data_IF_643664276081
#
_entry.id   IF_643664276081
#
_cell.length_a   1.000
_cell.length_b   1.000
_cell.length_c   1.000
_cell.angle_alpha   90.00
_cell.angle_beta   90.00
_cell.angle_gamma   90.00
#
_symmetry.space_group_name_H-M   'P 1'
#
loop_
_entity.id
_entity.type
_entity.pdbx_description
1 polymer ?
#
# COMPACT_ATOMS: atom_id res chain seq x y z
N UNK A 1 -44.62 -26.90 25.33
CA UNK A 1 -43.41 -26.25 25.66
C UNK A 1 -42.03 -27.05 26.75
N UNK A 2 -41.57 -27.80 26.46
CA UNK A 2 -40.85 -28.79 27.14
C UNK A 2 -39.62 -28.16 28.17
N UNK A 3 -39.59 -28.21 29.76
CA UNK A 3 -38.92 -26.94 30.38
C UNK A 3 -37.70 -27.76 30.24
N UNK A 4 -36.35 -26.87 29.35
CA UNK A 4 -35.14 -26.63 28.95
C UNK A 4 -34.08 -26.88 30.52
N UNK A 5 -35.09 -26.57 31.87
CA UNK A 5 -33.81 -26.90 32.77
C UNK A 5 -34.21 -28.10 33.27
N UNK A 6 -35.36 -28.70 33.07
CA UNK A 6 -35.04 -30.51 33.96
C UNK A 6 -34.48 -31.39 32.65
N UNK A 7 -34.74 -31.10 31.49
CA UNK A 7 -33.23 -31.52 30.44
C UNK A 7 -31.91 -31.40 30.47
N UNK A 8 -31.47 -30.04 31.30
CA UNK A 8 -30.31 -29.99 31.46
C UNK A 8 -29.61 -30.75 33.18
N UNK A 9 -30.99 -30.94 33.81
CA UNK A 9 -30.53 -31.57 35.03
C UNK A 9 -30.20 -32.75 34.31
N UNK A 10 -30.94 -33.48 33.63
CA UNK A 10 -30.69 -34.98 33.58
C UNK A 10 -29.76 -35.40 33.08
N UNK A 11 -29.25 -33.77 31.89
CA UNK A 11 -27.76 -34.47 31.18
C UNK A 11 -26.58 -34.25 32.49
N UNK A 12 -26.97 -33.43 33.51
CA UNK A 12 -25.73 -33.69 34.54
C UNK A 12 -25.72 -34.57 35.72
N UNK A 13 -26.96 -35.40 35.57
CA UNK A 13 -26.72 -36.33 36.38
C UNK A 13 -26.26 -37.53 34.88
N UNK A 14 -26.32 -38.02 33.80
CA UNK A 14 -25.89 -39.13 33.22
C UNK A 14 -24.29 -38.72 32.85
N UNK A 15 -23.58 -37.95 33.59
CA UNK A 15 -21.90 -37.77 32.48
C UNK A 15 -21.46 -37.93 34.09
N UNK A 16 -21.97 -38.54 35.23
CA UNK A 16 -20.88 -39.21 36.46
C UNK A 16 -19.91 -40.48 36.08
N UNK A 17 -20.41 -41.66 35.30
CA UNK A 17 -20.28 -42.86 34.89
C UNK A 17 -19.40 -43.01 33.98
N UNK A 18 -18.91 -42.14 33.45
CA UNK A 18 -17.75 -42.28 32.29
C UNK A 18 -16.33 -42.43 32.49
N UNK A 19 -15.73 -43.28 33.11
CA UNK A 19 -15.20 -44.05 33.31
C UNK A 19 -14.48 -44.63 31.92
N UNK A 20 -12.99 -44.43 32.18
CA UNK A 20 -12.60 -46.00 31.26
C UNK A 20 -12.06 -47.25 31.52
N UNK A 21 -11.71 -47.94 31.09
CA UNK A 21 -11.58 -49.72 31.50
C UNK A 21 -10.66 -50.12 32.64
N UNK A 22 -9.71 -48.69 33.04
CA UNK A 22 -9.14 -48.62 33.60
C UNK A 22 -9.49 -47.55 35.55
N UNK A 23 -10.78 -47.38 35.18
CA UNK A 23 -10.96 -46.66 36.10
C UNK A 23 -10.79 -44.86 36.69
N UNK A 24 -10.14 -44.70 35.37
CA UNK A 24 -9.91 -43.27 35.40
C UNK A 24 -10.03 -42.37 34.86
N UNK A 25 -10.65 -40.95 35.48
CA UNK A 25 -11.83 -39.96 34.62
C UNK A 25 -10.80 -39.82 32.89
N UNK A 26 -11.67 -40.31 32.12
CA UNK A 26 -11.61 -39.73 30.78
C UNK A 26 -11.03 -38.24 31.06
N UNK A 27 -9.77 -38.45 30.48
CA UNK A 27 -9.12 -36.68 29.99
C UNK A 27 -9.82 -36.17 29.15
N UNK A 28 -11.04 -35.71 28.47
CA UNK A 28 -11.66 -35.41 26.96
C UNK A 28 -12.67 -34.45 27.80
N UNK A 29 -12.68 -33.69 28.92
CA UNK A 29 -13.98 -32.38 29.03
C UNK A 29 -13.05 -31.92 29.96
N UNK A 30 -12.57 -32.38 30.87
CA UNK A 30 -11.56 -30.82 31.51
C UNK A 30 -10.49 -30.17 30.72
N UNK A 31 -10.74 -30.20 29.07
CA UNK A 31 -9.43 -29.43 28.42
C UNK A 31 -10.51 -28.24 27.69
N UNK A 32 -12.00 -27.73 28.04
CA UNK A 32 -13.01 -27.05 27.77
C UNK A 32 -12.99 -26.10 28.60
N UNK A 33 -12.28 -26.21 29.80
CA UNK A 33 -12.32 -25.33 31.00
C UNK A 33 -11.23 -25.13 31.47
N UNK A 34 -10.19 -25.41 30.86
CA UNK A 34 -8.84 -25.25 31.46
C UNK A 34 -8.58 -23.87 30.29
N UNK A 35 -8.35 -22.76 31.34
CA UNK A 35 -7.73 -21.60 31.27
C UNK A 35 -6.32 -21.37 30.30
N UNK A 36 -6.54 -21.37 29.41
CA UNK A 36 -5.11 -21.81 28.88
C UNK A 36 -4.40 -20.46 28.90
N UNK A 37 -2.81 -21.50 29.61
CA UNK A 37 -1.75 -21.13 30.29
C UNK A 37 -1.17 -19.55 29.52
N UNK A 38 -1.65 -19.27 28.34
CA UNK A 38 -1.07 -17.97 27.36
C UNK A 38 -2.05 -17.68 26.93
N UNK A 39 -3.06 -17.51 27.29
CA UNK A 39 -4.43 -16.96 27.19
C UNK A 39 -4.53 -15.00 26.10
N UNK A 40 -3.63 -14.75 26.62
CA UNK A 40 -3.44 -13.61 25.99
C UNK A 40 -2.47 -13.63 24.59
N UNK A 41 -1.11 -14.39 24.55
CA UNK A 41 -0.49 -14.59 23.63
C UNK A 41 -1.08 -15.23 22.41
N UNK A 42 -2.04 -16.32 22.80
CA UNK A 42 -2.99 -17.42 21.72
C UNK A 42 -3.98 -16.32 21.38
N UNK A 43 -4.64 -15.82 22.05
CA UNK A 43 -5.27 -14.84 21.72
C UNK A 43 -5.21 -13.38 20.53
N UNK A 44 -4.12 -13.03 21.15
CA UNK A 44 -3.62 -11.68 19.94
C UNK A 44 -3.43 -12.71 18.52
N UNK A 45 -2.72 -14.06 18.65
CA UNK A 45 -2.60 -14.36 17.15
C UNK A 45 -3.54 -14.49 16.27
N UNK A 46 -4.69 -14.90 17.02
CA UNK A 46 -6.36 -15.41 16.69
C UNK A 46 -6.66 -13.96 15.71
N UNK A 47 -6.55 -13.29 17.15
CA UNK A 47 -7.39 -11.86 16.39
C UNK A 47 -6.17 -11.44 15.48
N UNK A 48 -4.78 -11.13 15.36
CA UNK A 48 -3.53 -10.90 14.32
C UNK A 48 -4.10 -12.05 12.39
N UNK A 49 -4.96 -12.89 13.18
CA UNK A 49 -5.22 -13.90 11.65
C UNK A 49 -6.28 -13.79 11.14
N UNK A 50 -7.43 -12.90 12.32
CA UNK A 50 -8.72 -12.14 11.39
C UNK A 50 -7.57 -10.94 10.79
N UNK A 51 -7.46 -10.31 11.52
CA UNK A 51 -6.84 -8.64 10.39
C UNK A 51 -6.83 -9.41 9.31
N UNK A 52 -5.56 -10.47 9.46
CA UNK A 52 -4.72 -10.22 7.98
C UNK A 52 -5.59 -11.17 6.68
N UNK A 53 -6.50 -11.72 7.01
CA UNK A 53 -7.82 -11.70 6.87
C UNK A 53 -8.48 -11.09 5.62
N UNK A 54 -8.87 -10.57 6.92
CA UNK A 54 -9.99 -8.79 6.08
C UNK A 54 -8.76 -7.96 5.39
N UNK A 55 -7.95 -7.67 5.90
CA UNK A 55 -7.19 -7.26 5.28
C UNK A 55 -6.66 -7.59 3.59
N UNK A 56 -6.52 -8.77 3.86
CA UNK A 56 -6.76 -9.74 2.14
C UNK A 56 -7.40 -9.86 1.54
N UNK A 57 -8.70 -9.85 2.04
CA UNK A 57 -10.21 -9.88 1.31
C UNK A 57 -10.31 -9.01 0.96
N UNK A 58 -10.35 -7.49 1.66
CA UNK A 58 -10.75 -5.93 1.18
C UNK A 58 -9.43 -5.47 -0.11
N UNK A 59 -8.26 -5.79 0.07
CA UNK A 59 -7.41 -5.68 -1.04
C UNK A 59 -7.79 -6.26 -2.64
N UNK A 60 -8.18 -7.46 -2.04
CA UNK A 60 -9.14 -8.31 -3.31
C UNK A 60 -9.71 -7.43 -3.83
N UNK A 61 -10.94 -7.02 -3.15
CA UNK A 61 -12.21 -6.23 -3.33
C UNK A 61 -12.09 -4.69 -3.90
N UNK A 62 -10.78 -4.31 -3.40
CA UNK A 62 -10.72 -2.63 -4.56
C UNK A 62 -9.46 -3.46 -5.77
N UNK A 63 -9.21 -3.91 -5.96
CA UNK A 63 -9.13 -4.47 -7.40
C UNK A 63 -9.98 -5.01 -8.27
N UNK A 64 -10.68 -5.87 -7.67
CA UNK A 64 -12.08 -6.47 -8.15
C UNK A 64 -12.87 -4.87 -8.77
N UNK A 65 -12.89 -4.16 -7.95
CA UNK A 65 -14.05 -2.68 -7.99
C UNK A 65 -13.06 -2.12 -9.33
N UNK A 66 -12.25 -1.85 -9.26
CA UNK A 66 -11.17 -1.24 -10.05
C UNK A 66 -11.51 -1.84 -11.41
N UNK A 67 -11.52 -2.86 -11.25
CA UNK A 67 -11.55 -3.30 -12.69
C UNK A 67 -12.71 -3.35 -13.31
N UNK A 68 -13.83 -3.57 -12.65
CA UNK A 68 -15.03 -3.12 -12.98
C UNK A 68 -15.38 -2.57 -14.20
N UNK A 69 -16.73 -2.31 -14.42
CA UNK A 69 -17.63 -1.95 -15.56
C UNK A 69 -17.75 -0.47 -15.54
N UNK A 70 -17.69 -0.12 -14.00
CA UNK A 70 -18.38 1.31 -13.18
C UNK A 70 -17.66 1.34 -11.98
N UNK A 71 -16.42 1.76 -12.22
CA UNK A 71 -15.74 1.86 -10.90
C UNK A 71 -16.09 3.36 -10.21
N UNK A 72 -17.02 3.71 -11.09
CA UNK A 72 -17.53 5.44 -10.78
C UNK A 72 -18.26 5.01 -9.16
N UNK A 73 -19.50 4.34 -9.14
CA UNK A 73 -20.85 4.28 -8.55
C UNK A 73 -20.87 3.50 -7.67
N UNK A 74 -19.98 2.46 -7.22
CA UNK A 74 -19.71 0.94 -6.76
C UNK A 74 -19.50 1.30 -4.82
N UNK A 75 -20.25 1.37 -4.09
CA UNK A 75 -19.62 1.25 -2.81
C UNK A 75 -19.66 0.31 -2.18
N UNK A 76 -19.06 -0.54 -3.05
CA UNK A 76 -18.46 -1.76 -2.55
C UNK A 76 -17.40 -2.20 -1.76
N UNK A 77 -15.94 -1.22 -2.03
CA UNK A 77 -14.99 -1.45 -1.35
C UNK A 77 -15.49 -1.22 0.05
N UNK A 78 -16.47 -0.59 0.23
CA UNK A 78 -16.11 0.45 1.94
C UNK A 78 -16.75 -0.26 3.14
N UNK A 79 -17.48 -0.64 3.06
CA UNK A 79 -18.04 -1.68 4.18
C UNK A 79 -16.46 -2.59 4.74
N UNK A 80 -16.09 -3.08 3.82
CA UNK A 80 -15.19 -4.01 4.43
C UNK A 80 -14.00 -3.57 4.61
N UNK A 81 -13.88 -2.48 4.10
CA UNK A 81 -12.47 -1.35 4.43
C UNK A 81 -12.73 -0.72 5.58
N UNK A 82 -13.89 -0.43 6.17
CA UNK A 82 -14.52 0.18 7.08
C UNK A 82 -14.19 -1.21 8.67
N UNK A 83 -14.55 -2.32 8.50
CA UNK A 83 -14.82 -3.17 9.25
C UNK A 83 -13.03 -3.68 9.34
N UNK A 84 -12.26 -3.52 8.31
CA UNK A 84 -11.03 -3.76 8.59
C UNK A 84 -9.85 -2.71 9.01
N UNK A 85 -10.63 -1.36 9.13
CA UNK A 85 -10.15 -0.57 10.11
C UNK A 85 -10.74 0.36 11.18
N UNK A 86 -11.38 -0.85 12.02
CA UNK A 86 -12.36 -0.59 12.88
C UNK A 86 -11.89 -2.34 13.66
N UNK A 87 -11.58 -2.70 13.10
CA UNK A 87 -10.79 -4.37 13.66
C UNK A 87 -9.65 -3.73 14.36
N UNK A 88 -8.80 -3.19 12.97
CA UNK A 88 -7.24 -2.20 13.26
C UNK A 88 -7.22 -1.44 14.65
N UNK A 89 -7.99 -0.82 14.49
CA UNK A 89 -8.43 0.11 15.47
C UNK A 89 -8.72 -0.49 17.48
N UNK A 90 -9.14 -1.59 17.32
CA UNK A 90 -9.70 -2.54 18.53
C UNK A 90 -8.13 -3.09 19.02
N UNK A 91 -7.28 -3.53 17.96
CA UNK A 91 -6.31 -4.81 18.02
C UNK A 91 -5.54 -3.58 18.26
N UNK A 92 -4.88 -2.35 18.13
CA UNK A 92 -4.30 -0.86 18.72
C UNK A 92 -4.61 -0.71 19.96
N UNK A 93 -6.13 -0.84 20.42
CA UNK A 93 -6.22 -0.35 21.96
C UNK A 93 -6.30 -1.91 22.46
N UNK A 94 -6.65 -2.76 22.28
CA UNK A 94 -6.61 -4.65 23.14
C UNK A 94 -5.16 -4.81 23.83
N UNK A 95 -4.57 -4.80 22.59
CA UNK A 95 -2.67 -5.21 22.37
C UNK A 95 -1.60 -4.18 22.69
N UNK A 96 -2.44 -3.23 23.47
CA UNK A 96 -0.95 -1.98 23.34
C UNK A 96 -0.53 -1.81 22.84
N UNK A 97 -0.51 -1.65 21.41
CA UNK A 97 0.51 -1.08 20.32
C UNK A 97 0.98 -2.33 19.76
N UNK A 98 1.24 -3.58 20.25
CA UNK A 98 1.73 -4.74 20.04
C UNK A 98 1.72 -4.24 18.19
N UNK A 99 3.27 -5.05 17.85
CA UNK A 99 3.94 -4.98 15.88
C UNK A 99 3.04 -5.95 15.44
N UNK A 100 2.54 -5.60 14.40
CA UNK A 100 2.26 -6.82 13.35
C UNK A 100 3.27 -7.53 12.98
N UNK A 101 2.63 -9.42 12.57
CA UNK A 101 3.92 -9.85 11.81
C UNK A 101 4.28 -9.16 10.13
N UNK A 102 6.08 -9.16 10.11
CA UNK A 102 6.04 -8.53 8.57
C UNK A 102 5.05 -8.86 7.48
N UNK A 103 4.18 -10.24 7.47
CA UNK A 103 3.48 -10.34 6.65
C UNK A 103 2.43 -9.72 6.34
N UNK A 104 1.59 -9.61 8.10
CA UNK A 104 0.86 -8.36 8.12
C UNK A 104 0.56 -7.13 7.74
N UNK A 105 1.96 -6.58 8.45
CA UNK A 105 2.52 -5.23 8.33
C UNK A 105 2.46 -4.78 6.50
N UNK A 106 3.06 -6.30 6.18
CA UNK A 106 3.06 -5.53 4.55
C UNK A 106 1.43 -5.99 3.82
N UNK A 107 0.85 -6.69 3.74
CA UNK A 107 -0.65 -6.22 3.63
C UNK A 107 -1.09 -4.91 3.92
N UNK A 108 -1.04 -4.42 4.72
CA UNK A 108 -1.79 -3.92 5.73
C UNK A 108 -1.31 -2.38 4.64
N UNK A 109 0.04 -2.10 4.47
CA UNK A 109 0.52 -0.83 3.84
C UNK A 109 0.29 -1.72 2.54
N UNK A 110 -0.03 -2.47 1.85
CA UNK A 110 -0.76 -2.74 0.08
C UNK A 110 -1.91 -2.14 0.56
N UNK A 111 -2.59 -2.59 1.47
CA UNK A 111 -4.31 -2.31 1.20
C UNK A 111 -4.32 -0.81 1.26
N UNK A 112 -3.88 -0.05 2.19
CA UNK A 112 -3.38 1.75 2.69
C UNK A 112 -2.96 2.20 1.54
N UNK A 113 -1.95 1.54 0.74
CA UNK A 113 -1.23 2.46 -0.94
C UNK A 113 -2.83 2.06 -1.98
N UNK A 114 -3.24 1.04 -2.08
CA UNK A 114 -4.07 0.41 -3.38
C UNK A 114 -5.52 1.75 -2.84
N UNK A 115 -6.15 1.83 -1.30
CA UNK A 115 -7.02 2.61 -1.23
C UNK A 115 -6.95 3.92 -1.89
N UNK A 116 -5.44 4.20 -1.22
CA UNK A 116 -5.04 6.01 -1.15
C UNK A 116 -5.45 6.37 -2.62
N UNK A 117 -4.59 5.42 -3.62
CA UNK A 117 -3.88 5.47 -4.84
C UNK A 117 -5.62 5.44 -5.81
N UNK A 118 -6.00 4.07 -5.78
CA UNK A 118 -7.33 4.15 -6.35
C UNK A 118 -8.57 5.29 -6.55
N UNK A 119 -8.50 5.83 -4.91
CA UNK A 119 -9.81 6.48 -4.74
C UNK A 119 -9.24 8.66 -4.56
N UNK A 120 -8.15 8.53 -4.77
CA UNK A 120 -6.87 9.94 -4.82
C UNK A 120 -8.06 11.20 -5.75
N UNK A 121 -8.73 10.24 -6.34
CA UNK A 121 -9.76 11.46 -7.59
C UNK A 121 -10.96 11.27 -7.69
N UNK A 122 -10.99 10.64 -6.65
CA UNK A 122 -13.04 10.49 -6.11
C UNK A 122 -13.13 11.57 -5.13
N UNK A 123 -14.17 12.60 -5.17
CA UNK A 123 -14.60 13.56 -4.28
C UNK A 123 -15.49 12.87 -3.08
N UNK A 124 -16.50 12.20 -3.44
CA UNK A 124 -17.66 11.63 -2.61
C UNK A 124 -16.70 11.10 -1.46
N UNK A 125 -16.11 10.38 -1.58
CA UNK A 125 -15.06 9.41 -0.67
C UNK A 125 -13.95 9.39 -0.89
N UNK A 126 -13.26 10.05 0.25
CA UNK A 126 -11.28 10.19 0.45
C UNK A 126 -11.01 9.29 1.53
N UNK A 127 -9.99 8.59 1.41
CA UNK A 127 -9.76 7.35 2.67
C UNK A 127 -8.67 8.19 3.36
N UNK A 128 -8.75 9.56 2.99
CA UNK A 128 -7.30 10.47 3.81
C UNK A 128 -8.17 11.68 4.48
N UNK A 129 -7.97 11.83 5.71
CA UNK A 129 -8.33 12.77 6.68
C UNK A 129 -7.71 13.98 5.86
N UNK A 130 -7.26 15.38 5.94
CA UNK A 130 -6.38 16.14 6.04
C UNK A 130 -5.30 16.42 6.69
N UNK A 131 -5.73 16.34 8.44
CA UNK A 131 -4.75 15.89 8.95
C UNK A 131 -3.27 14.63 8.37
N UNK A 132 -4.16 13.16 7.80
CA UNK A 132 -3.12 12.55 7.34
C UNK A 132 -2.71 13.03 6.36
N UNK A 133 -3.05 13.78 5.11
CA UNK A 133 -2.47 14.20 4.02
C UNK A 133 -1.70 14.95 4.66
N UNK A 134 -2.10 15.88 5.36
CA UNK A 134 -0.54 16.60 5.79
C UNK A 134 0.78 15.70 6.48
N UNK A 135 0.49 14.93 7.20
CA UNK A 135 1.42 13.94 7.96
C UNK A 135 2.20 13.28 6.33
N UNK A 136 1.56 12.75 5.60
CA UNK A 136 2.30 12.28 4.34
C UNK A 136 3.26 13.20 2.93
N UNK A 137 2.29 14.66 3.20
CA UNK A 137 3.16 15.64 2.58
C UNK A 137 4.61 16.35 3.51
N UNK A 138 4.51 16.05 4.89
CA UNK A 138 5.30 16.84 5.53
C UNK A 138 6.28 15.18 5.75
N UNK A 139 6.31 14.34 5.37
CA UNK A 139 6.81 13.28 5.69
C UNK A 139 7.94 12.97 3.99
N UNK A 140 7.24 13.63 2.89
CA UNK A 140 7.61 13.41 1.96
C UNK A 140 8.81 14.60 1.67
N UNK A 141 8.68 15.80 1.97
CA UNK A 141 9.26 17.06 2.46
C UNK A 141 10.57 16.78 3.47
N UNK A 142 10.50 16.07 4.31
CA UNK A 142 11.70 15.66 5.03
C UNK A 142 12.55 14.65 4.43
N UNK A 143 12.28 13.58 3.85
CA UNK A 143 12.60 12.83 2.48
C UNK A 143 13.66 13.43 1.76
N UNK A 144 12.73 15.31 1.03
CA UNK A 144 13.66 15.81 0.74
C UNK A 144 14.44 16.58 0.84
N UNK A 145 14.13 16.87 2.14
CA UNK A 145 15.57 17.54 2.96
C UNK A 145 16.44 16.76 3.62
N UNK A 146 15.98 15.38 3.90
CA UNK A 146 17.34 15.02 4.43
C UNK A 146 18.57 14.47 2.95
N UNK A 147 17.30 14.38 1.76
CA UNK A 147 18.52 14.03 0.39
C UNK A 147 19.17 15.27 0.21
N UNK A 148 18.81 16.23 0.30
CA UNK A 148 19.55 17.42 0.30
C UNK A 148 20.60 17.95 0.91
N UNK A 149 20.33 17.70 1.95
CA UNK A 149 21.36 18.13 3.02
C UNK A 149 22.23 16.98 3.38
N UNK A 150 22.25 15.68 3.21
CA UNK A 150 22.74 14.63 3.63
C UNK A 150 23.40 13.71 2.56
N UNK A 151 22.93 13.81 1.80
CA UNK A 151 23.76 13.24 0.33
C UNK A 151 24.30 13.81 -0.62
N UNK A 152 25.20 13.44 -0.96
CA UNK A 152 26.15 13.83 -2.07
C UNK A 152 25.74 13.68 -3.47
N UNK A 153 24.83 14.51 -3.99
CA UNK A 153 24.12 13.82 -5.62
C UNK A 153 24.02 15.52 -6.42
N UNK A 154 24.35 15.48 -7.45
CA UNK A 154 23.76 16.77 -8.30
C UNK A 154 22.73 17.11 -7.95
N UNK A 155 22.57 18.53 -8.26
CA UNK A 155 21.31 19.12 -8.30
C UNK A 155 20.67 18.09 -9.92
N UNK A 156 19.21 18.04 -9.11
CA UNK A 156 18.20 17.07 -10.03
C UNK A 156 17.89 17.90 -11.37
N UNK A 157 17.57 19.29 -11.30
CA UNK A 157 17.57 20.20 -12.21
C UNK A 157 18.57 21.35 -12.35
N UNK A 158 19.02 21.41 -14.07
CA UNK A 158 19.99 22.56 -14.13
C UNK A 158 19.26 24.14 -13.80
N UNK A 159 20.51 24.37 -13.60
CA UNK A 159 20.51 26.13 -13.37
C UNK A 159 19.47 27.08 -13.90
N UNK A 160 19.16 26.73 -15.32
CA UNK A 160 18.32 27.36 -16.67
C UNK A 160 16.76 27.18 -16.29
N UNK A 161 16.43 26.35 -14.71
CA UNK A 161 14.81 25.98 -14.57
C UNK A 161 14.26 27.56 -14.61
N UNK A 162 13.86 28.59 -15.40
CA UNK A 162 13.23 29.71 -14.94
C UNK A 162 11.78 29.69 -14.32
N UNK A 163 11.67 29.02 -13.29
CA UNK A 163 10.28 29.03 -12.40
C UNK A 163 9.27 30.49 -12.89
N UNK A 164 9.99 31.72 -12.75
CA UNK A 164 9.03 32.98 -12.66
C UNK A 164 8.31 32.92 -13.71
N UNK A 165 8.76 32.53 -15.10
CA UNK A 165 8.67 33.09 -16.26
C UNK A 165 7.39 31.80 -16.90
N UNK A 166 7.34 30.87 -16.45
CA UNK A 166 6.81 29.46 -16.81
C UNK A 166 5.97 29.16 -16.39
N UNK A 167 6.17 29.09 -14.78
CA UNK A 167 4.99 28.84 -13.56
C UNK A 167 4.32 30.11 -12.72
N UNK A 168 3.76 29.82 -12.41
CA UNK A 168 2.47 28.94 -12.06
C UNK A 168 1.69 29.28 -13.96
N UNK A 169 1.09 28.35 -14.04
CA UNK A 169 0.07 28.33 -15.26
C UNK A 169 -1.19 28.82 -14.57
N UNK A 170 -1.50 29.68 -15.95
CA UNK A 170 -3.48 30.58 -15.93
C UNK A 170 -3.94 29.98 -15.26
N UNK A 171 -5.14 29.76 -14.29
CA UNK A 171 -6.18 29.09 -13.60
C UNK A 171 -7.26 28.16 -14.90
N UNK A 172 -7.60 29.15 -15.77
CA UNK A 172 -7.64 28.59 -17.25
C UNK A 172 -7.00 27.23 -17.67
N UNK A 173 -6.08 27.61 -17.46
CA UNK A 173 -4.92 26.45 -18.02
C UNK A 173 -4.78 25.17 -17.24
N UNK A 174 -4.87 25.25 -15.93
CA UNK A 174 -4.81 24.19 -14.93
C UNK A 174 -6.20 23.68 -14.79
N UNK A 175 -7.33 24.56 -15.25
CA UNK A 175 -8.53 23.95 -15.23
C UNK A 175 -8.93 22.78 -16.48
N UNK A 176 -8.39 23.78 -17.63
CA UNK A 176 -8.20 22.70 -19.08
C UNK A 176 -7.36 21.15 -18.99
N UNK A 177 -6.19 21.37 -18.43
CA UNK A 177 -5.59 20.77 -18.32
C UNK A 177 -6.34 18.86 -17.31
N UNK A 178 -6.79 19.60 -15.85
CA UNK A 178 -7.69 18.73 -14.64
C UNK A 178 -8.87 17.49 -15.89
N UNK A 179 -9.62 18.95 -17.11
CA UNK A 179 -10.38 18.37 -17.64
C UNK A 179 -10.14 17.38 -18.46
N UNK A 180 -9.14 17.86 -19.18
CA UNK A 180 -8.49 16.78 -20.07
C UNK A 180 -7.68 15.59 -19.17
N UNK A 181 -7.34 15.68 -18.39
CA UNK A 181 -7.30 14.35 -17.24
C UNK A 181 -8.61 13.59 -17.54
N UNK A 182 -9.15 14.23 -16.67
CA UNK A 182 -10.52 13.58 -16.51
C UNK A 182 -11.37 12.67 -17.41
N UNK A 183 -11.26 13.69 -19.06
CA UNK A 183 -11.57 12.68 -20.20
C UNK A 183 -10.86 11.66 -20.48
N UNK A 184 -9.41 11.45 -20.12
CA UNK A 184 -9.22 10.38 -20.93
C UNK A 184 -9.09 9.26 -19.33
N UNK A 185 -9.20 9.49 -18.59
CA UNK A 185 -9.87 8.67 -17.40
C UNK A 185 -11.48 8.25 -17.58
N UNK A 186 -12.15 8.67 -18.65
CA UNK A 186 -13.49 8.58 -18.92
C UNK A 186 -14.52 8.76 -17.40
N UNK A 187 -14.12 9.81 -16.52
CA UNK A 187 -14.42 10.35 -15.32
C UNK A 187 -15.97 10.75 -15.05
N UNK A 188 -17.17 10.46 -14.86
CA UNK A 188 -18.54 10.65 -15.04
C UNK A 188 -18.24 11.99 -14.63
N UNK A 189 -19.43 12.88 -15.54
CA UNK A 189 -19.54 14.51 -14.95
C UNK A 189 -19.54 14.87 -13.46
N UNK A 190 -20.61 14.04 -12.64
CA UNK A 190 -21.18 14.07 -11.59
C UNK A 190 -19.98 13.51 -10.75
N UNK A 191 -18.68 12.94 -11.23
CA UNK A 191 -17.55 12.68 -10.30
C UNK A 191 -16.52 13.75 -10.84
N UNK A 192 -16.14 14.84 -11.35
CA UNK A 192 -15.66 16.10 -11.61
C UNK A 192 -15.39 16.61 -10.87
N UNK A 193 -15.77 16.88 -9.72
CA UNK A 193 -15.65 18.30 -8.65
C UNK A 193 -14.25 18.44 -8.33
N UNK A 194 -12.96 17.38 -8.86
CA UNK A 194 -11.90 17.57 -8.28
C UNK A 194 -11.04 18.77 -9.17
N UNK A 195 -12.09 19.26 -10.81
CA UNK A 195 -11.61 19.89 -11.55
C UNK A 195 -11.74 21.21 -10.92
N UNK A 196 -12.62 21.38 -10.64
CA UNK A 196 -12.87 22.90 -10.18
C UNK A 196 -12.74 22.78 -8.75
N UNK A 197 -12.53 22.27 -7.35
CA UNK A 197 -12.01 22.14 -5.99
C UNK A 197 -11.61 20.86 -5.93
N UNK A 198 -9.60 21.23 -6.66
CA UNK A 198 -9.10 20.81 -6.52
C UNK A 198 -8.43 19.97 -5.13
N UNK A 199 -8.91 20.50 -4.19
CA UNK A 199 -8.78 20.27 -2.56
C UNK A 199 -10.15 19.29 -2.18
N UNK A 200 -10.30 18.10 -1.74
CA UNK A 200 -8.94 17.33 -1.26
C UNK A 200 -8.18 16.38 -1.97
N UNK A 201 -8.15 16.70 -3.46
CA UNK A 201 -7.59 15.29 -4.24
C UNK A 201 -5.94 14.79 -3.68
N UNK A 202 -5.67 14.04 -3.19
CA UNK A 202 -4.31 13.08 -3.02
C UNK A 202 -3.28 13.50 -4.16
N UNK A 203 -2.49 14.05 -3.82
CA UNK A 203 -1.38 14.73 -5.11
C UNK A 203 -0.33 13.22 -5.13
N UNK A 204 0.22 12.60 -6.15
CA UNK A 204 0.54 11.91 -6.11
C UNK A 204 2.08 11.66 -5.59
N UNK A 205 2.57 12.77 -5.45
CA UNK A 205 4.14 13.18 -4.22
C UNK A 205 3.59 12.91 -3.30
N UNK A 206 2.40 13.34 -2.59
CA UNK A 206 2.44 12.55 -1.36
C UNK A 206 2.27 10.99 -0.99
N UNK A 207 2.43 10.54 -1.91
CA UNK A 207 1.93 8.80 -1.91
C UNK A 207 3.81 8.28 -1.99
N UNK A 208 4.73 9.05 -2.25
CA UNK A 208 6.07 8.62 -2.74
C UNK A 208 6.39 7.89 -0.85
N UNK A 209 6.32 8.59 -0.23
CA UNK A 209 6.94 7.68 1.23
C UNK A 209 6.32 6.05 1.36
N UNK A 210 5.02 6.32 1.17
CA UNK A 210 3.74 4.68 1.48
C UNK A 210 4.10 3.94 -0.06
N UNK A 211 4.51 3.83 -1.26
CA UNK A 211 5.44 3.51 -1.98
C UNK A 211 6.38 2.80 -1.63
N UNK A 212 7.51 3.58 -1.62
CA UNK A 212 9.05 2.98 -0.63
C UNK A 212 8.74 2.10 0.43
N UNK A 213 8.21 2.62 1.54
CA UNK A 213 7.58 1.54 2.59
C UNK A 213 6.55 0.26 2.16
N UNK A 214 5.91 0.52 1.22
CA UNK A 214 5.65 -0.88 0.93
C UNK A 214 6.40 -2.03 0.19
N UNK A 215 7.31 -0.92 -0.90
CA UNK A 215 8.25 -2.28 -1.76
C UNK A 215 9.31 -2.38 -0.42
N UNK A 216 9.71 -1.81 0.87
CA UNK A 216 10.88 -1.83 1.63
C UNK A 216 10.15 -3.11 2.25
N UNK A 217 8.72 -3.15 2.55
CA UNK A 217 8.33 -4.32 3.25
C UNK A 217 8.02 -5.62 2.47
N UNK A 218 8.07 -5.64 1.40
CA UNK A 218 8.13 -6.42 0.14
C UNK A 218 9.14 -7.44 0.25
N UNK A 219 10.34 -6.32 0.12
CA UNK A 219 11.99 -7.30 -0.13
C UNK A 219 11.68 -8.15 1.68
N UNK A 220 11.11 -7.47 2.27
CA UNK A 220 11.58 -7.84 3.86
C UNK A 220 10.98 -9.31 4.11
N UNK A 221 10.10 -9.77 3.50
CA UNK A 221 9.07 -10.77 4.01
C UNK A 221 10.05 -12.15 3.56
N UNK A 222 11.23 -12.29 2.74
CA UNK A 222 11.92 -13.60 3.09
C UNK A 222 12.15 -14.35 1.97
N UNK A 223 11.17 -13.61 0.93
CA UNK A 223 10.52 -14.78 -0.28
C UNK A 223 11.25 -14.22 -1.88
N UNK A 224 12.65 -14.13 -1.61
CA UNK A 224 13.48 -13.71 -2.82
C UNK A 224 12.58 -12.29 -3.94
N UNK A 225 12.01 -12.08 -2.96
CA UNK A 225 11.11 -10.57 -4.45
C UNK A 225 12.45 -9.08 -3.79
N UNK A 226 12.96 -9.06 -4.99
CA UNK A 226 13.74 -8.09 -5.45
C UNK A 226 13.10 -6.95 -6.38
N UNK A 227 13.80 -5.89 -5.96
CA UNK A 227 13.62 -4.92 -7.10
C UNK A 227 14.11 -4.97 -8.28
N UNK A 228 13.04 -5.27 -9.34
CA UNK A 228 13.53 -5.19 -11.02
C UNK A 228 13.66 -3.96 -11.78
N UNK A 229 13.97 -4.10 -12.59
CA UNK A 229 14.13 -2.82 -13.63
C UNK A 229 12.78 -2.25 -14.20
N UNK A 230 11.71 -3.34 -14.14
CA UNK A 230 10.34 -2.68 -14.63
C UNK A 230 10.11 -1.97 -13.14
N UNK A 231 10.21 -2.59 -11.76
CA UNK A 231 9.75 -1.66 -11.11
C UNK A 231 10.64 -0.22 -10.86
N UNK A 232 11.59 -0.78 -11.11
CA UNK A 232 12.64 1.00 -11.56
C UNK A 232 12.07 1.39 -12.59
N UNK A 233 11.20 1.19 -13.79
CA UNK A 233 11.10 1.55 -14.40
C UNK A 233 9.47 2.53 -14.38
N UNK A 234 8.76 1.81 -13.66
CA UNK A 234 7.61 2.19 -12.79
C UNK A 234 7.70 3.25 -11.86
N UNK A 235 8.35 3.41 -11.00
CA UNK A 235 8.69 4.17 -10.14
C UNK A 235 9.38 5.58 -10.72
N UNK A 236 9.60 5.38 -11.79
CA UNK A 236 10.67 6.23 -12.63
C UNK A 236 9.32 7.11 -13.31
N UNK A 237 8.41 6.41 -13.80
CA UNK A 237 6.98 7.02 -14.75
C UNK A 237 5.97 7.93 -13.17
N UNK A 238 6.00 6.86 -12.17
CA UNK A 238 5.39 7.44 -10.61
C UNK A 238 6.22 8.44 -10.19
N UNK A 239 7.49 8.74 -10.50
CA UNK A 239 7.70 9.80 -10.57
C UNK A 239 7.86 11.34 -11.45
N UNK A 240 7.63 11.06 -12.81
CA UNK A 240 7.46 11.36 -13.69
C UNK A 240 6.17 12.22 -13.20
N UNK A 241 4.65 11.41 -13.48
CA UNK A 241 3.62 11.88 -13.44
C UNK A 241 2.96 12.45 -11.88
N UNK A 242 4.25 12.20 -10.81
CA UNK A 242 4.05 13.49 -9.84
C UNK A 242 4.35 14.97 -10.05
N UNK A 243 5.62 14.97 -11.28
CA UNK A 243 6.07 16.00 -11.10
C UNK A 243 5.08 16.81 -12.32
N UNK A 244 4.03 15.92 -13.45
CA UNK A 244 3.43 16.89 -13.79
C UNK A 244 2.57 16.87 -13.29
N UNK A 245 1.88 16.51 -12.40
CA UNK A 245 0.53 16.27 -11.77
C UNK A 245 0.83 17.74 -10.93
N UNK A 246 1.92 17.87 -10.05
CA UNK A 246 1.99 19.29 -9.35
C UNK A 246 2.33 20.41 -10.14
N UNK A 247 2.90 20.54 -11.77
CA UNK A 247 2.90 21.21 -12.43
C UNK A 247 1.91 21.65 -13.28
N UNK A 248 1.37 20.92 -13.92
CA UNK A 248 0.74 21.14 -15.05
C UNK A 248 -0.68 21.21 -14.38
N UNK A 249 -1.26 20.20 -13.05
CA UNK A 249 -2.17 20.11 -12.60
C UNK A 249 -2.87 21.01 -11.45
N UNK A 250 -1.55 21.30 -10.59
CA UNK A 250 -1.79 21.91 -9.34
C UNK A 250 -1.25 23.59 -8.91
N UNK A 251 -0.57 23.60 -10.56
CA UNK A 251 0.22 24.91 -10.45
C UNK A 251 0.94 24.94 -9.75
N UNK A 252 2.15 24.02 -9.27
CA UNK A 252 3.11 24.36 -8.65
C UNK A 252 4.69 25.05 -9.27
N UNK A 253 5.59 25.98 -8.88
CA UNK A 253 6.38 26.56 -9.60
C UNK A 253 7.29 26.61 -8.92
N UNK A 254 7.92 26.37 -8.23
CA UNK A 254 9.76 26.01 -7.32
C UNK A 254 10.04 24.77 -7.95
N UNK A 255 11.51 25.06 -8.43
CA UNK A 255 12.47 23.57 -8.58
C UNK A 255 12.60 22.77 -7.26
N UNK A 256 12.47 23.54 -6.37
CA UNK A 256 12.10 22.48 -5.10
C UNK A 256 11.76 20.88 -4.64
N UNK A 257 10.37 21.55 -6.13
CA UNK A 257 9.18 20.43 -5.72
C UNK A 257 9.52 19.12 -6.84
N UNK A 258 10.15 19.22 -7.89
CA UNK A 258 10.87 18.17 -8.75
C UNK A 258 11.83 17.70 -8.04
N UNK A 259 13.24 18.49 -7.24
CA UNK A 259 14.19 18.07 -6.39
C UNK A 259 13.90 17.36 -5.14
N UNK A 260 12.50 17.40 -4.77
CA UNK A 260 12.02 16.49 -3.34
C UNK A 260 11.00 15.34 -4.38
N UNK A 261 10.32 15.63 -4.98
CA UNK A 261 9.83 14.04 -5.93
C UNK A 261 11.03 13.39 -6.56
N UNK A 262 11.86 13.70 -6.93
CA UNK A 262 13.36 12.50 -7.26
C UNK A 262 14.40 12.61 -6.34
N UNK A 263 14.10 12.77 -5.20
CA UNK A 263 14.52 12.82 -4.04
C UNK A 263 15.02 10.93 -3.55
N UNK A 264 15.17 10.03 -4.69
CA UNK A 264 15.30 9.24 -4.56
C UNK A 264 15.98 8.27 -4.70
N UNK A 265 17.33 7.57 -3.73
CA UNK A 265 17.97 6.66 -4.40
C UNK A 265 19.00 6.23 -3.30
N UNK A 266 19.92 5.59 -2.86
CA UNK A 266 20.84 5.17 -2.16
C UNK A 266 21.44 6.71 -0.97
N UNK A 267 20.38 6.36 0.39
CA UNK A 267 21.09 7.14 0.98
C UNK A 267 22.52 7.22 2.08
N UNK A 268 23.36 6.16 1.49
CA UNK A 268 24.24 5.67 2.70
C UNK A 268 24.08 5.04 3.90
N UNK A 269 25.13 4.94 4.54
CA UNK A 269 25.17 4.35 5.27
C UNK A 269 25.10 4.60 6.81
N UNK A 270 24.85 6.10 6.93
CA UNK A 270 25.03 7.30 7.61
C UNK A 270 23.22 7.42 8.53
N UNK A 271 22.89 6.78 9.78
CA UNK A 271 21.73 6.89 10.22
C UNK A 271 21.64 7.96 11.13
N UNK A 272 20.43 8.48 11.27
CA UNK A 272 19.95 9.64 12.37
C UNK A 272 18.78 9.43 13.24
N UNK A 273 19.14 9.94 14.37
CA UNK A 273 17.94 9.35 15.22
C UNK A 273 15.96 10.09 14.81
N UNK A 274 16.22 11.02 13.76
CA UNK A 274 15.00 11.65 13.25
C UNK A 274 14.98 11.30 11.97
N UNK A 275 15.54 10.26 11.20
CA UNK A 275 15.57 9.80 9.99
C UNK A 275 13.85 9.07 10.00
N UNK A 276 13.35 9.72 8.43
CA UNK A 276 12.05 9.71 7.78
C UNK A 276 12.39 7.42 7.79
N UNK A 277 10.84 6.97 8.13
CA UNK A 277 10.71 5.81 7.67
C UNK A 277 11.05 5.49 6.26
N UNK A 278 10.90 6.25 5.23
CA UNK A 278 10.96 6.04 3.70
C UNK A 278 12.29 6.31 3.38
N UNK A 279 13.57 7.06 4.05
CA UNK A 279 14.86 7.01 3.80
C UNK A 279 15.13 5.62 4.58
N UNK A 280 14.64 4.81 5.34
CA UNK A 280 15.07 3.61 6.07
C UNK A 280 14.72 2.49 5.24
N UNK A 281 13.45 2.72 4.51
CA UNK A 281 13.28 1.74 2.91
C UNK A 281 13.79 2.58 1.70
N UNK A 282 14.51 3.07 1.84
CA UNK A 282 15.13 3.89 0.38
C UNK A 282 16.67 3.13 0.60
N UNK A 283 17.34 2.43 1.81
CA UNK A 283 18.40 1.29 1.78
C UNK A 283 18.48 0.33 1.28
N UNK A 284 17.24 -0.40 1.24
CA UNK A 284 16.65 -1.44 1.22
C UNK A 284 16.15 -1.47 -0.45
N UNK A 285 16.03 -0.60 -0.91
CA UNK A 285 15.62 -0.71 -2.42
C UNK A 285 16.77 -0.13 -3.58
N UNK A 286 17.53 0.70 -3.21
CA UNK A 286 18.29 1.61 -3.91
C UNK A 286 20.08 1.50 -3.76
N UNK A 287 20.32 1.06 -2.49
CA UNK A 287 21.47 0.93 -2.41
C UNK A 287 21.75 -1.04 -2.44
N UNK A 288 23.29 -1.04 -3.66
CA UNK A 288 23.50 -2.19 -3.56
C UNK A 288 24.15 -3.29 -2.39
N UNK A 289 23.72 -3.97 -2.38
CA UNK A 289 23.77 -5.51 -1.10
C UNK A 289 24.94 -5.50 -1.11
N UNK A 290 26.09 -5.74 -2.09
CA UNK A 290 27.63 -5.61 -1.73
C UNK A 290 28.41 -4.41 -1.32
N UNK A 291 27.68 -2.97 -1.53
CA UNK A 291 28.41 -1.99 -1.23
C UNK A 291 27.29 -1.00 -0.23
N UNK A 292 26.33 -0.69 0.49
CA UNK A 292 25.49 0.17 1.16
C UNK A 292 25.60 1.42 1.02
N UNK A 293 26.83 1.94 0.45
CA UNK A 293 26.96 3.51 -0.33
C UNK A 293 26.76 3.49 -1.29
N UNK A 294 26.71 3.01 -2.28
CA UNK A 294 26.86 3.42 -4.06
C UNK A 294 25.58 2.46 -4.55
N UNK A 295 24.45 3.19 -5.31
CA UNK A 295 23.56 3.21 -5.49
C UNK A 295 23.20 2.55 -6.71
N UNK A 296 22.14 1.59 -6.85
CA UNK A 296 22.25 0.12 -7.72
C UNK A 296 22.47 1.32 -9.36
N UNK A 297 22.75 0.86 -10.24
CA UNK A 297 23.22 1.45 -11.69
C UNK A 297 21.77 1.63 -12.51
N UNK A 298 21.35 0.31 -12.33
CA UNK A 298 19.61 0.81 -13.15
C UNK A 298 18.46 1.87 -12.88
N UNK A 299 18.73 2.00 -10.92
CA UNK A 299 18.03 3.05 -10.50
C UNK A 299 18.97 4.30 -11.25
N UNK A 300 19.84 4.38 -10.96
CA UNK A 300 20.71 5.85 -11.41
C UNK A 300 20.14 6.06 -12.83
N UNK A 301 19.92 5.02 -14.04
CA UNK A 301 19.80 5.44 -15.16
C UNK A 301 18.80 5.70 -15.72
N UNK A 302 17.73 4.62 -14.94
CA UNK A 302 16.31 5.22 -14.57
C UNK A 302 15.96 6.59 -14.43
N UNK A 303 16.04 7.11 -13.31
CA UNK A 303 16.16 8.47 -12.28
C UNK A 303 16.52 9.20 -13.42
N UNK A 304 17.67 8.84 -14.63
CA UNK A 304 18.37 10.07 -15.24
C UNK A 304 17.31 10.23 -16.68
N UNK A 305 16.83 8.78 -17.10
CA UNK A 305 15.93 9.08 -18.11
C UNK A 305 14.93 10.18 -17.78
N UNK A 306 13.92 9.31 -17.07
CA UNK A 306 12.86 10.11 -16.53
C UNK A 306 13.13 11.85 -16.25
N UNK A 307 13.97 12.15 -15.52
CA UNK A 307 14.76 13.46 -15.48
C UNK A 307 14.87 13.78 -16.62
N UNK A 308 15.46 13.72 -17.53
CA UNK A 308 15.63 13.85 -19.39
C UNK A 308 14.19 14.08 -20.04
N UNK A 309 13.15 13.23 -19.69
CA UNK A 309 12.02 13.51 -20.16
C UNK A 309 11.31 14.37 -19.88
N UNK A 310 11.39 15.42 -18.68
CA UNK A 310 11.02 16.78 -18.31
C UNK A 310 11.82 17.97 -18.58
N UNK A 311 12.99 17.26 -19.63
CA UNK A 311 13.77 18.36 -19.70
C UNK A 311 13.59 19.16 -20.69
N UNK A 312 14.20 20.72 -20.78
CA UNK A 312 13.61 21.04 -22.34
C UNK A 312 15.05 20.50 -23.54
N UNK A 313 14.57 20.28 -24.64
CA UNK A 313 15.33 19.79 -25.48
C UNK A 313 15.87 21.12 -26.44
N UNK A 314 17.22 21.13 -25.86
CA UNK A 314 18.47 22.64 -26.18
C UNK A 314 18.36 22.76 -27.77
N UNK A 315 18.60 21.81 -28.25
CA UNK A 315 18.42 22.21 -29.96
C UNK A 315 16.85 22.49 -30.51
N UNK A 316 15.95 22.39 -29.88
CA UNK A 316 14.41 22.68 -30.25
C UNK A 316 13.89 23.86 -29.68
N UNK A 317 14.92 24.78 -28.82
CA UNK A 317 14.50 25.76 -28.29
C UNK A 317 12.64 25.49 -27.49
N UNK A 318 13.06 23.79 -26.87
CA UNK A 318 11.55 24.34 -26.15
C UNK A 318 11.56 24.89 -24.66
N UNK A 319 10.41 25.20 -24.37
CA UNK A 319 10.15 25.31 -22.64
C UNK A 319 10.15 24.23 -21.96
N UNK A 320 10.11 24.15 -20.62
CA UNK A 320 9.66 23.51 -19.83
C UNK A 320 8.15 22.79 -19.45
N UNK A 321 7.33 23.83 -19.98
CA UNK A 321 5.80 23.56 -19.81
C UNK A 321 5.88 22.57 -21.21
N UNK A 322 6.89 22.60 -22.05
CA UNK A 322 6.29 22.50 -23.68
C UNK A 322 6.57 21.02 -23.44
N UNK A 323 8.21 20.72 -22.98
CA UNK A 323 8.58 19.12 -22.38
C UNK A 323 8.34 18.72 -21.51
N UNK A 324 7.25 19.12 -20.08
CA UNK A 324 5.89 18.91 -19.50
C UNK A 324 5.17 18.23 -20.43
N UNK A 325 4.52 18.50 -21.55
CA UNK A 325 3.61 18.64 -22.13
C UNK A 325 3.83 17.29 -23.18
N UNK A 326 4.65 17.57 -23.82
CA UNK A 326 5.82 16.15 -24.67
C UNK A 326 5.52 15.04 -23.50
N UNK A 327 6.27 15.22 -22.29
CA UNK A 327 6.14 13.72 -21.30
C UNK A 327 5.03 13.44 -20.99
N UNK A 328 4.17 14.55 -21.05
CA UNK A 328 2.33 14.19 -20.55
C UNK A 328 2.01 13.53 -22.00
N UNK A 329 2.46 13.40 -23.19
CA UNK A 329 1.79 12.93 -24.39
C UNK A 329 2.49 11.73 -24.49
N UNK A 330 3.84 11.20 -24.49
CA UNK A 330 4.67 10.03 -25.03
C UNK A 330 4.41 9.02 -23.48
N UNK A 331 4.09 9.72 -22.04
CA UNK A 331 3.44 8.57 -20.60
C UNK A 331 2.30 9.06 -20.75
N UNK A 332 1.28 8.56 -21.37
CA UNK A 332 -0.34 8.40 -20.95
C UNK A 332 0.02 8.17 -19.45
N UNK A 333 -0.99 9.06 -18.64
CA UNK A 333 -1.78 8.62 -17.19
C UNK A 333 -2.64 7.20 -17.17
N UNK A 334 -3.24 6.86 -18.33
CA UNK A 334 -4.32 5.92 -18.18
C UNK A 334 -3.04 4.49 -18.16
N UNK A 335 -2.27 4.79 -18.91
CA UNK A 335 -1.29 3.53 -19.26
C UNK A 335 -0.23 3.43 -17.75
N UNK A 336 0.03 4.26 -17.10
CA UNK A 336 0.80 4.31 -15.54
C UNK A 336 -0.20 3.96 -14.64
N UNK A 337 -1.26 4.72 -14.52
CA UNK A 337 -2.64 3.88 -13.91
C UNK A 337 -2.86 2.32 -13.54
N UNK A 338 -2.66 1.93 -14.81
CA UNK A 338 -3.02 0.53 -15.05
C UNK A 338 -1.82 -0.22 -15.04
N UNK A 339 -0.62 0.54 -14.56
CA UNK A 339 0.41 -0.62 -14.48
C UNK A 339 0.69 -0.47 -12.69
N UNK A 340 0.48 0.79 -12.19
CA UNK A 340 0.68 0.61 -10.97
C UNK A 340 -0.72 -0.19 -10.31
N UNK A 341 -1.34 -0.26 -10.69
CA UNK A 341 -2.63 -1.02 -10.27
C UNK A 341 -2.30 -2.43 -10.28
N UNK A 342 -2.02 -3.05 -11.72
CA UNK A 342 -1.10 -4.03 -12.38
C UNK A 342 -0.01 -4.46 -11.28
N UNK A 343 0.91 -3.76 -10.97
CA UNK A 343 1.87 -4.18 -9.90
C UNK A 343 1.53 -4.07 -8.37
N UNK A 344 0.43 -3.58 -8.40
CA UNK A 344 -0.15 -3.80 -6.56
C UNK A 344 -0.78 -4.95 -6.65
N UNK A 345 -2.21 -5.27 -7.86
CA UNK A 345 -2.27 -6.80 -7.54
C UNK A 345 -1.27 -7.76 -7.74
N UNK A 346 -0.14 -8.03 -8.80
CA UNK A 346 0.91 -9.22 -8.44
C UNK A 346 1.45 -9.28 -6.84
N UNK A 347 1.59 -7.70 -6.20
CA UNK A 347 2.07 -7.77 -4.67
C UNK A 347 0.80 -8.61 -3.80
N UNK A 348 -0.16 -8.74 -4.35
CA UNK A 348 -1.16 -9.11 -3.38
C UNK A 348 -0.95 -10.26 -3.71
N UNK A 349 -1.05 -11.31 -4.94
CA UNK A 349 -1.19 -12.30 -5.46
C UNK A 349 0.39 -13.09 -5.36
N UNK A 350 1.45 -12.41 -5.45
CA UNK A 350 2.66 -12.97 -5.23
C UNK A 350 2.99 -13.32 -3.73
N UNK A 351 1.96 -12.83 -2.70
CA UNK A 351 2.19 -13.82 -1.17
C UNK A 351 1.47 -14.67 -0.48
N UNK A 352 2.29 -15.71 0.51
CA UNK A 352 1.08 -16.54 0.38
C UNK A 352 -0.20 -15.84 1.11
N UNK A 353 -1.65 -16.50 1.20
CA UNK A 353 -2.24 -16.21 1.33
C UNK A 353 -2.71 -16.12 3.14
N UNK A 354 -3.19 -15.58 3.35
CA UNK A 354 -3.49 -15.64 5.11
C UNK A 354 -4.55 -16.81 5.44
N UNK A 355 -4.27 -17.67 6.31
CA UNK A 355 -4.27 -18.21 6.33
C UNK A 355 -6.00 -18.92 7.15
N UNK A 356 -6.50 -18.14 7.42
CA UNK A 356 -8.03 -18.23 7.30
C UNK A 356 -8.74 -18.09 5.53
N UNK A 357 -7.82 -17.50 4.65
CA UNK A 357 -7.91 -17.44 3.19
C UNK A 357 -8.13 -18.74 2.68
N UNK A 358 -6.64 -19.37 3.15
CA UNK A 358 -6.55 -20.81 2.53
C UNK A 358 -7.45 -21.97 3.30
N UNK A 359 -7.69 -21.97 4.34
CA UNK A 359 -9.29 -22.65 4.91
C UNK A 359 -10.47 -21.85 3.90
N UNK A 360 -10.87 -21.02 3.65
CA UNK A 360 -11.81 -20.70 2.85
C UNK A 360 -11.78 -21.33 2.02
N UNK A 361 -10.72 -21.05 0.65
CA UNK A 361 -10.37 -22.17 -0.45
C UNK A 361 -10.49 -23.51 -0.07
N UNK A 362 -10.11 -24.56 1.14
CA UNK A 362 -9.77 -25.88 0.82
C UNK A 362 -9.17 -26.11 0.69
N UNK A 363 -8.00 -25.47 0.81
CA UNK A 363 -6.16 -25.47 0.33
C UNK A 363 -5.16 -24.78 1.32
N UNK A 364 -4.64 -25.95 2.06
CA UNK A 364 -4.01 -25.61 2.96
C UNK A 364 -2.66 -25.13 2.50
N UNK A 365 -1.18 -24.30 2.50
CA UNK A 365 -0.11 -24.11 2.18
C UNK A 365 0.56 -24.01 3.93
N UNK A 366 1.59 -24.70 3.89
CA UNK A 366 2.37 -24.93 5.31
C UNK A 366 3.62 -24.36 4.70
N UNK A 367 4.42 -23.38 5.30
CA UNK A 367 5.10 -22.53 4.44
C UNK A 367 5.74 -22.87 3.11
N UNK A 368 5.07 -23.07 2.63
CA UNK A 368 5.12 -23.11 1.05
C UNK A 368 5.14 -24.50 0.22
N UNK A 369 4.39 -24.98 0.72
CA UNK A 369 4.41 -26.96 1.00
C UNK A 369 2.58 -27.08 0.67
N UNK A 370 2.11 -26.15 -0.12
CA UNK A 370 0.79 -27.08 -0.33
C UNK A 370 0.48 -28.46 0.00
N UNK A 371 -0.57 -28.40 0.76
CA UNK A 371 -1.16 -30.21 1.11
C UNK A 371 -2.41 -30.34 0.19
N UNK A 372 -2.01 -32.03 -0.37
CA UNK A 372 -3.01 -32.49 -1.29
C UNK A 372 -4.53 -32.15 -0.62
N UNK A 373 -5.36 -32.64 -1.95
CA UNK A 373 -6.70 -31.71 -1.19
C UNK A 373 -7.03 -32.72 -0.29
N UNK A 374 -7.00 -34.11 -0.34
CA UNK A 374 -7.37 -34.63 0.25
C UNK A 374 -6.64 -34.33 1.86
N UNK A 375 -5.43 -34.40 2.01
CA UNK A 375 -4.68 -33.44 3.16
C UNK A 375 -5.33 -32.66 4.06
N UNK A 376 -5.40 -31.44 3.06
CA UNK A 376 -6.20 -29.90 3.32
C UNK A 376 -7.44 -30.74 4.07
N UNK A 377 -8.60 -30.89 3.25
CA UNK A 377 -9.73 -31.94 3.75
C UNK A 377 -9.74 -32.71 4.78
N UNK A 378 -8.49 -33.56 5.44
CA UNK A 378 -8.33 -34.29 6.54
C UNK A 378 -8.20 -32.73 8.07
N UNK A 379 -7.17 -32.00 7.39
CA UNK A 379 -6.74 -31.15 8.57
C UNK A 379 -8.24 -30.43 8.70
N UNK A 380 -8.86 -29.50 7.62
CA UNK A 380 -10.27 -28.79 7.93
C UNK A 380 -11.47 -29.87 8.96
N UNK A 381 -11.28 -30.96 8.62
CA UNK A 381 -11.96 -31.81 9.53
C UNK A 381 -11.81 -32.04 11.14
N UNK A 382 -10.10 -32.40 10.91
CA UNK A 382 -9.38 -32.15 12.56
C UNK A 382 -9.89 -30.79 13.13
N UNK A 383 -9.64 -29.68 12.35
CA UNK A 383 -10.23 -28.72 12.89
C UNK A 383 -11.69 -28.09 13.79
N UNK A 384 -12.95 -29.16 12.87
CA UNK A 384 -13.95 -29.23 13.29
C UNK A 384 -14.78 -28.51 12.84
N UNK A 385 -14.26 -27.92 11.13
CA UNK A 385 -15.03 -27.12 10.52
C UNK A 385 -15.82 -27.55 9.45
#
# INVERSE_FOLDING_TARGET
MRDLKQDLAQLSHDSHDSHDSHGQPQHGYLNLTRRMENEEEDQFDCDLTILDFLVYKATGLVFEWRSSSDPFHSDLPSALVNMTADWRTFLAHKHHGRHLTPKAAFRSRLLQFALIFTHRLHHTETWTTPDSLASLQEQNEARGNYWTQRTSHPPVIPQSFNSSREFPLSPSTLRTNRLHLANQLGTPPDQRNWIDNPTPATPLSALLPVLLELASARVSLDDSWVPTSEWFDLLGQFLLHSVLEAYLLYGAHSASHITNIFAIGCPGTQRWAEEPSSVTAMRSLFCQETSLREEIPTWSNTRRKYIQELSPRLDAGESWVQAMQRAQRKYSYPDFERRVVQFLASLHEGVIKPDLAQVEEGRINIDGWELSEAESREAIRRMGL
#
